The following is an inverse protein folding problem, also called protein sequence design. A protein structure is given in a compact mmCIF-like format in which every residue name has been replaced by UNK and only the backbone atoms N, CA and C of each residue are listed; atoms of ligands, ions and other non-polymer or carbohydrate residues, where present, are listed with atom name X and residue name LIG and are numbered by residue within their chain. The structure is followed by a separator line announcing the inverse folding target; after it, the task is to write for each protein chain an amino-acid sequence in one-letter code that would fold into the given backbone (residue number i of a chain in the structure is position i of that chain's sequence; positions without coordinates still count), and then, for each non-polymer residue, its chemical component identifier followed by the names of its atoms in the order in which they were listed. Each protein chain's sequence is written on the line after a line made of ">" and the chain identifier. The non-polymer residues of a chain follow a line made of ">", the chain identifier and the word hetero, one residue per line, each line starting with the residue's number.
data_IF_308126829172
#
_entry.id   IF_308126829172
#
_cell.length_a   1.000
_cell.length_b   1.000
_cell.length_c   1.000
_cell.angle_alpha   90.00
_cell.angle_beta   90.00
_cell.angle_gamma   90.00
#
_symmetry.space_group_name_H-M   'P 1'
#
loop_
_entity.id
_entity.type
_entity.pdbx_description
1 polymer ?
#
# COMPACT_ATOMS: atom_id res chain seq x y z
N UNK A 1 21.53 16.73 1.78
CA UNK A 1 20.11 15.48 2.48
C UNK A 1 19.40 14.53 1.68
N UNK A 2 19.60 13.55 1.29
CA UNK A 2 19.86 12.48 0.17
C UNK A 2 18.29 11.94 0.05
N UNK A 3 18.11 12.77 -1.19
CA UNK A 3 16.74 12.96 -1.89
C UNK A 3 16.56 11.22 -2.19
N UNK A 4 16.37 10.57 -1.58
CA UNK A 4 15.69 9.00 -1.70
C UNK A 4 13.66 9.52 -2.21
N UNK A 5 14.27 10.00 -3.68
CA UNK A 5 12.84 9.70 -4.01
C UNK A 5 12.20 8.52 -3.94
N UNK A 6 11.03 8.48 -2.88
CA UNK A 6 9.86 7.95 -3.09
C UNK A 6 8.64 8.01 -4.14
N UNK A 7 8.55 6.88 -4.47
CA UNK A 7 7.82 6.35 -5.95
C UNK A 7 6.14 7.40 -5.15
N UNK A 8 6.04 8.38 -5.90
CA UNK A 8 5.14 8.91 -5.47
C UNK A 8 4.63 10.04 -3.80
N UNK A 9 5.62 9.95 -3.33
CA UNK A 9 5.99 10.45 -2.23
C UNK A 9 5.66 9.35 -0.79
N UNK A 10 5.52 8.20 -1.12
CA UNK A 10 5.76 7.11 -0.26
C UNK A 10 6.82 6.29 0.23
N UNK A 11 7.52 6.76 1.17
CA UNK A 11 8.67 5.95 1.62
C UNK A 11 9.05 4.50 1.14
N UNK A 12 10.23 4.37 0.51
CA UNK A 12 10.15 2.77 -0.07
C UNK A 12 10.30 2.04 1.57
N UNK A 13 10.94 2.81 2.63
CA UNK A 13 11.24 1.94 4.12
C UNK A 13 10.43 1.36 4.38
N UNK A 14 8.77 2.18 3.98
CA UNK A 14 7.65 1.61 4.56
C UNK A 14 7.47 0.63 3.53
N UNK A 15 7.46 0.84 2.60
CA UNK A 15 6.82 -0.31 1.30
C UNK A 15 7.78 -1.82 1.74
N UNK A 16 9.40 -1.88 1.83
CA UNK A 16 9.92 -2.88 2.52
C UNK A 16 9.53 -3.33 4.02
N UNK A 17 9.11 -2.76 5.20
CA UNK A 17 8.84 -3.03 6.49
C UNK A 17 7.79 -3.71 5.98
N UNK A 18 6.80 -3.58 4.96
CA UNK A 18 5.37 -4.14 5.36
C UNK A 18 5.77 -5.26 4.04
N UNK A 19 6.30 -5.68 3.12
CA UNK A 19 6.73 -6.63 2.64
C UNK A 19 7.25 -7.64 3.05
N UNK A 20 8.10 -7.34 4.14
CA UNK A 20 9.40 -8.26 5.12
C UNK A 20 7.88 -9.24 5.79
N UNK A 21 6.71 -8.19 6.50
CA UNK A 21 5.41 -8.07 6.99
C UNK A 21 5.05 -9.46 6.99
N UNK A 22 4.57 -8.98 5.28
CA UNK A 22 3.27 -10.03 4.60
C UNK A 22 4.11 -11.19 4.00
N UNK A 23 5.64 -11.52 3.79
CA UNK A 23 6.40 -12.64 3.48
C UNK A 23 6.33 -13.55 4.88
N UNK A 24 6.72 -13.05 5.83
CA UNK A 24 6.93 -13.49 7.71
C UNK A 24 5.46 -14.63 7.75
N UNK A 25 4.60 -14.21 7.24
CA UNK A 25 3.17 -14.64 7.59
C UNK A 25 2.85 -15.64 6.39
N UNK A 26 2.64 -17.37 6.10
CA UNK A 26 1.79 -17.92 4.51
C UNK A 26 1.14 -17.47 4.20
N UNK A 27 -0.01 -17.28 5.64
CA UNK A 27 -1.45 -16.79 4.53
C UNK A 27 -1.89 -14.97 4.55
N UNK A 28 -0.79 -14.40 4.59
CA UNK A 28 -1.33 -12.92 4.35
C UNK A 28 -1.33 -13.06 2.38
N UNK A 29 -2.27 -12.52 2.20
CA UNK A 29 -1.98 -12.35 0.26
C UNK A 29 -2.69 -10.95 -0.06
N UNK A 30 -2.84 -10.20 1.23
CA UNK A 30 -3.32 -8.09 1.05
C UNK A 30 -2.11 -7.75 2.02
N UNK A 31 -2.04 -6.76 1.85
CA UNK A 31 -1.78 -5.40 2.76
C UNK A 31 -1.92 -4.45 2.10
N UNK A 32 -2.29 -3.60 3.13
CA UNK A 32 -2.91 -1.67 2.99
C UNK A 32 -1.54 -1.19 3.51
N UNK A 33 -1.62 -0.34 2.75
CA UNK A 33 -0.84 0.79 3.06
C UNK A 33 -1.49 2.20 3.53
N UNK A 34 -1.87 2.66 4.12
CA UNK A 34 -2.75 3.85 4.67
C UNK A 34 -1.81 5.18 4.61
N UNK A 35 -1.68 5.97 3.80
CA UNK A 35 -0.55 7.35 3.23
C UNK A 35 -1.25 8.47 3.65
N UNK A 36 -0.78 9.69 4.48
CA UNK A 36 -1.69 11.34 3.70
C UNK A 36 -1.30 11.07 2.73
N UNK A 37 -2.48 11.66 1.76
CA UNK A 37 -2.69 12.41 0.87
C UNK A 37 -1.58 13.64 0.97
N UNK A 38 -0.90 13.32 -0.26
CA UNK A 38 -0.15 14.90 -0.91
C UNK A 38 -0.34 15.57 -2.49
N UNK A 39 0.29 16.62 -2.93
CA UNK A 39 -0.03 16.44 -4.30
C UNK A 39 -0.19 16.04 -5.63
N UNK A 40 0.56 14.93 -4.98
CA UNK A 40 0.66 13.39 -6.02
C UNK A 40 -0.61 12.57 -5.85
N UNK A 41 -1.40 12.91 -7.33
CA UNK A 41 -2.81 12.15 -7.03
C UNK A 41 -2.58 10.78 -8.28
N UNK A 42 -1.90 9.39 -7.06
CA UNK A 42 -2.63 7.98 -8.02
C UNK A 42 -3.37 7.34 -7.09
N UNK A 43 -4.36 6.30 -7.63
CA UNK A 43 -4.28 5.51 -6.91
C UNK A 43 -3.36 4.15 -7.04
N UNK A 44 -2.46 4.16 -6.62
CA UNK A 44 -1.40 3.14 -6.39
C UNK A 44 -1.39 1.65 -6.29
N UNK A 45 -1.42 0.60 -6.86
CA UNK A 45 -1.27 -1.18 -6.31
C UNK A 45 0.24 -1.77 -6.70
N UNK A 46 0.69 -2.12 -6.23
CA UNK A 46 1.82 -2.85 -6.28
C UNK A 46 1.33 -4.35 -6.18
N UNK A 47 1.76 -5.34 -7.06
CA UNK A 47 1.97 -6.81 -6.58
C UNK A 47 2.91 -7.13 -6.61
N UNK A 48 3.30 -8.07 -5.42
CA UNK A 48 4.73 -8.74 -5.14
C UNK A 48 4.90 -10.10 -5.47
N UNK A 49 5.87 -10.60 -5.84
CA UNK A 49 5.60 -11.78 -6.68
C UNK A 49 6.91 -12.84 -5.70
N UNK A 50 6.84 -13.89 -5.12
CA UNK A 50 7.55 -14.88 -4.20
C UNK A 50 7.83 -15.66 -5.10
N UNK A 51 8.91 -15.96 -6.04
CA UNK A 51 8.83 -17.19 -6.63
C UNK A 51 9.12 -18.39 -6.56
N UNK A 52 9.43 -18.44 -4.89
CA UNK A 52 9.51 -20.15 -4.73
C UNK A 52 8.05 -20.32 -3.84
N UNK A 53 6.87 -19.82 -3.94
CA UNK A 53 5.83 -20.66 -2.92
C UNK A 53 4.59 -20.14 -3.90
N UNK A 54 4.60 -19.80 -5.27
CA UNK A 54 3.72 -18.87 -5.92
C UNK A 54 2.91 -17.95 -5.70
N UNK A 55 3.10 -17.31 -4.42
CA UNK A 55 2.52 -16.93 -3.50
C UNK A 55 2.19 -15.19 -4.21
N UNK A 56 1.51 -14.52 -4.43
CA UNK A 56 0.73 -13.40 -4.85
C UNK A 56 0.70 -12.77 -3.57
N UNK A 57 1.21 -11.65 -3.04
CA UNK A 57 1.05 -10.56 -2.57
C UNK A 57 0.99 -9.28 -2.75
N UNK A 58 -0.73 -8.90 -2.77
CA UNK A 58 -1.02 -7.36 -3.26
C UNK A 58 -0.67 -6.38 -2.54
N UNK A 59 -0.28 -5.92 -2.49
CA UNK A 59 -0.10 -4.44 -1.43
C UNK A 59 -0.85 -3.52 -2.00
N UNK A 60 -2.06 -2.74 -1.61
CA UNK A 60 -2.67 -1.38 -2.00
C UNK A 60 -2.18 -0.41 -1.35
N UNK A 61 -2.26 0.96 -1.74
CA UNK A 61 -1.50 2.31 -1.31
C UNK A 61 -3.25 2.76 -1.11
N UNK A 62 -3.52 3.57 0.05
CA UNK A 62 -4.67 3.94 0.25
C UNK A 62 -4.25 5.25 0.57
N UNK A 63 -4.66 6.48 0.18
CA UNK A 63 -4.50 7.83 0.15
C UNK A 63 -5.32 8.25 1.65
N UNK A 64 -5.07 8.80 2.32
CA UNK A 64 -5.91 9.39 3.17
C UNK A 64 -5.91 11.08 3.27
N UNK A 65 -6.91 11.30 2.69
CA UNK A 65 -7.13 13.54 2.79
C UNK A 65 -7.54 13.86 4.17
N UNK A 66 -6.72 14.07 4.62
CA UNK A 66 -6.69 15.19 6.22
C UNK A 66 -7.64 15.94 6.05
N UNK A 67 -7.77 16.46 5.11
CA UNK A 67 -8.80 17.88 4.68
C UNK A 67 -10.01 16.98 4.61
N UNK A 68 -10.46 15.88 4.20
CA UNK A 68 -12.06 15.46 3.54
C UNK A 68 -11.83 13.82 4.03
N UNK A 69 -11.74 13.46 4.95
CA UNK A 69 -11.51 12.03 5.90
C UNK A 69 -12.68 11.78 5.60
N UNK A 70 -14.22 11.97 5.55
CA UNK A 70 -15.39 11.15 5.30
C UNK A 70 -15.42 10.77 4.11
N UNK A 71 -14.70 11.15 3.07
CA UNK A 71 -14.37 10.35 1.62
C UNK A 71 -13.46 8.77 1.45
N UNK A 72 -12.85 9.02 3.01
CA UNK A 72 -11.68 7.86 2.89
C UNK A 72 -12.75 6.57 3.16
N UNK A 73 -13.80 6.66 4.14
CA UNK A 73 -14.53 5.19 4.52
C UNK A 73 -15.01 4.77 3.22
N UNK A 74 -15.71 5.30 2.28
CA UNK A 74 -16.20 4.82 1.32
C UNK A 74 -14.76 4.07 0.74
N UNK A 75 -13.86 4.93 0.32
CA UNK A 75 -12.38 3.78 -0.50
C UNK A 75 -12.19 3.06 0.23
N UNK A 76 -12.16 2.81 1.37
CA UNK A 76 -11.52 1.53 2.36
C UNK A 76 -12.36 0.63 2.15
N UNK A 77 -13.92 0.81 2.56
CA UNK A 77 -14.73 -0.15 2.30
C UNK A 77 -14.36 -1.03 0.59
N UNK A 78 -14.32 0.04 -0.45
CA UNK A 78 -14.18 -0.52 -1.94
C UNK A 78 -13.09 -1.23 -1.65
N UNK A 79 -11.61 -1.16 -1.56
CA UNK A 79 -10.50 -1.48 -1.40
C UNK A 79 -10.50 -3.08 -0.93
N UNK A 80 -11.36 -3.15 0.10
CA UNK A 80 -11.13 -4.22 0.47
C UNK A 80 -12.64 -5.49 0.54
N UNK A 81 -13.38 -4.74 -0.20
CA UNK A 81 -14.50 -5.73 -0.94
C UNK A 81 -13.80 -6.14 -2.29
N UNK A 82 -13.01 -5.86 -2.86
CA UNK A 82 -12.84 -6.00 -4.33
C UNK A 82 -11.34 -7.11 -3.89
N UNK A 83 -11.25 -7.60 -3.02
CA UNK A 83 -10.15 -8.33 -2.32
C UNK A 83 -10.78 -9.91 -1.91
#
# INVERSE_FOLDING_TARGET
>A
MNEKKTHNGISQADIYQLYAYGTKYQACTKLFLIYPKDQFESDDYYEFFEKEDEKKLRLQILFFDLDNPEKFVEAFENAIALG
#
